data_IF_572355085689
#
_entry.id   IF_572355085689
#
_cell.length_a   1.000
_cell.length_b   1.000
_cell.length_c   1.000
_cell.angle_alpha   90.00
_cell.angle_beta   90.00
_cell.angle_gamma   90.00
#
_symmetry.space_group_name_H-M   'P 1'
#
loop_
_entity.id
_entity.type
_entity.pdbx_description
1 polymer ?
#
# COMPACT_ATOMS: atom_id res chain seq x y z
N UNK A 1 -4.60 -63.51 -17.11
CA UNK A 1 -5.64 -62.47 -16.46
C UNK A 1 -4.67 -61.43 -16.95
N UNK A 2 -5.55 -60.14 -17.48
CA UNK A 2 -5.01 -59.67 -18.20
C UNK A 2 -5.35 -58.07 -17.18
N UNK A 3 -4.40 -57.67 -16.76
CA UNK A 3 -4.22 -56.34 -15.68
C UNK A 3 -3.92 -55.37 -16.76
N UNK A 4 -5.84 -54.81 -16.91
CA UNK A 4 -5.38 -53.20 -17.67
C UNK A 4 -5.62 -52.11 -16.30
N UNK A 5 -4.71 -51.48 -16.91
CA UNK A 5 -4.64 -50.04 -15.95
C UNK A 5 -4.66 -49.06 -16.41
N UNK A 6 -5.57 -48.18 -15.21
CA UNK A 6 -6.29 -46.88 -15.83
C UNK A 6 -5.77 -46.16 -16.23
N UNK A 7 -6.65 -45.13 -17.19
CA UNK A 7 -6.10 -44.34 -18.01
C UNK A 7 -5.91 -43.15 -17.56
N UNK A 8 -4.72 -41.85 -17.76
CA UNK A 8 -4.67 -40.57 -16.03
C UNK A 8 -5.83 -39.89 -17.01
N UNK A 9 -6.91 -39.27 -15.70
CA UNK A 9 -7.90 -38.45 -16.47
C UNK A 9 -7.72 -37.26 -16.95
N UNK A 10 -8.46 -37.15 -17.82
CA UNK A 10 -8.25 -36.00 -19.06
C UNK A 10 -8.59 -34.55 -18.06
N UNK A 11 -7.80 -33.88 -17.82
CA UNK A 11 -7.80 -32.54 -17.31
C UNK A 11 -8.58 -31.90 -17.82
N UNK A 12 -9.85 -31.09 -16.92
CA UNK A 12 -10.70 -30.57 -17.33
C UNK A 12 -10.01 -28.87 -17.79
N UNK A 13 -10.18 -28.93 -19.30
CA UNK A 13 -9.84 -27.67 -20.60
C UNK A 13 -10.98 -27.11 -20.45
N UNK A 14 -11.79 -26.83 -19.28
CA UNK A 14 -12.58 -25.81 -19.45
C UNK A 14 -12.47 -24.29 -18.69
N UNK A 15 -11.23 -24.05 -18.01
CA UNK A 15 -10.85 -22.91 -17.05
C UNK A 15 -9.94 -22.21 -17.64
N UNK A 16 -10.47 -21.13 -17.81
CA UNK A 16 -9.37 -20.25 -18.41
C UNK A 16 -8.44 -20.14 -17.74
N UNK A 17 -7.28 -19.96 -18.11
CA UNK A 17 -6.05 -19.95 -17.42
C UNK A 17 -5.90 -18.42 -16.63
N UNK A 18 -6.21 -17.32 -17.36
CA UNK A 18 -6.55 -16.45 -16.89
C UNK A 18 -7.19 -15.64 -15.80
N UNK A 19 -8.58 -16.32 -15.76
CA UNK A 19 -9.63 -16.47 -14.83
C UNK A 19 -8.79 -15.73 -13.07
N UNK A 20 -8.36 -16.61 -12.36
CA UNK A 20 -7.62 -16.21 -11.30
C UNK A 20 -6.70 -14.82 -11.59
N UNK A 21 -6.40 -14.34 -11.70
CA UNK A 21 -5.51 -12.83 -12.23
C UNK A 21 -7.16 -11.67 -12.67
N UNK A 22 -7.70 -12.09 -13.07
CA UNK A 22 -8.34 -11.53 -13.09
C UNK A 22 -9.79 -10.58 -12.30
N UNK A 23 -9.48 -11.33 -10.96
CA UNK A 23 -9.43 -10.83 -9.45
C UNK A 23 -8.48 -9.63 -9.05
N UNK A 24 -7.26 -9.60 -9.34
CA UNK A 24 -6.66 -8.19 -9.08
C UNK A 24 -6.37 -7.40 -10.11
N UNK A 25 -7.07 -6.77 -9.87
CA UNK A 25 -7.26 -4.91 -10.24
C UNK A 25 -5.70 -4.12 -10.25
N UNK A 26 -5.08 -4.02 -10.90
CA UNK A 26 -3.57 -3.12 -11.21
C UNK A 26 -4.03 -1.85 -10.99
N UNK A 27 -3.60 -0.72 -9.67
CA UNK A 27 -3.60 0.58 -9.99
C UNK A 27 -2.26 1.38 -9.35
N UNK A 28 -2.20 2.41 -9.35
CA UNK A 28 -1.01 3.49 -9.05
C UNK A 28 -0.98 4.64 -7.88
N UNK A 29 -0.33 5.00 -7.07
CA UNK A 29 -0.63 6.49 -5.75
C UNK A 29 0.70 6.59 -6.41
N UNK A 30 0.56 7.99 -6.28
CA UNK A 30 1.53 9.19 -6.38
C UNK A 30 3.28 8.91 -6.26
N UNK A 31 3.42 8.13 -4.55
CA UNK A 31 4.36 7.55 -4.11
C UNK A 31 5.40 7.07 -5.46
N UNK A 32 4.85 6.44 -6.34
CA UNK A 32 5.81 6.25 -8.02
C UNK A 32 6.37 7.08 -8.25
N UNK A 33 5.57 8.84 -7.89
CA UNK A 33 6.04 9.84 -8.81
C UNK A 33 7.07 10.69 -7.67
N UNK A 34 7.41 9.94 -6.27
CA UNK A 34 8.24 10.82 -5.10
C UNK A 34 7.67 11.50 -4.49
N UNK A 35 6.13 11.41 -4.32
CA UNK A 35 5.17 12.29 -3.91
C UNK A 35 4.94 12.05 -1.96
N UNK A 36 5.72 12.55 -1.20
CA UNK A 36 5.65 12.08 0.56
C UNK A 36 4.97 13.29 0.92
N UNK A 37 5.22 14.42 0.55
CA UNK A 37 4.94 16.00 1.44
C UNK A 37 3.74 16.71 0.36
N UNK A 38 2.41 16.72 0.50
CA UNK A 38 1.68 17.25 -0.60
C UNK A 38 2.22 18.66 -0.93
N UNK A 39 2.58 19.34 -0.11
CA UNK A 39 3.09 20.87 -0.43
C UNK A 39 4.78 20.95 -0.63
N UNK A 40 5.68 20.18 -0.69
CA UNK A 40 7.06 20.61 -1.13
C UNK A 40 7.34 20.69 -2.62
N UNK A 41 8.11 21.90 -2.50
CA UNK A 41 8.40 22.18 -4.15
C UNK A 41 8.96 21.33 -4.68
N UNK A 42 9.99 20.16 -3.87
CA UNK A 42 10.42 19.45 -4.60
C UNK A 42 9.88 18.23 -5.25
N UNK A 43 8.64 17.89 -4.91
CA UNK A 43 7.77 17.14 -6.04
C UNK A 43 7.62 17.30 -6.66
N UNK A 44 7.11 16.40 -8.07
CA UNK A 44 6.12 16.50 -9.34
C UNK A 44 4.83 17.38 -9.11
N UNK A 45 4.36 18.31 -9.45
CA UNK A 45 3.28 18.69 -9.56
C UNK A 45 1.92 17.77 -9.75
N UNK A 46 1.03 18.00 -9.58
CA UNK A 46 0.07 16.87 -9.62
C UNK A 46 -1.18 16.54 -10.56
N UNK A 47 -0.69 17.32 -11.79
CA UNK A 47 -0.76 17.67 -13.07
C UNK A 47 -0.21 16.79 -13.51
N UNK A 48 1.30 17.17 -13.41
CA UNK A 48 2.04 16.89 -14.46
C UNK A 48 2.04 14.94 -14.12
N UNK A 49 1.95 14.52 -12.73
CA UNK A 49 2.34 13.22 -11.90
C UNK A 49 0.57 12.26 -13.20
N UNK A 50 -0.49 13.33 -13.01
CA UNK A 50 -1.45 12.49 -13.09
C UNK A 50 -1.40 12.15 -14.83
N UNK A 51 -1.17 13.21 -15.55
CA UNK A 51 -0.58 12.98 -16.94
C UNK A 51 0.31 12.08 -17.12
N UNK A 52 1.05 11.68 -16.65
CA UNK A 52 2.39 10.54 -16.93
C UNK A 52 1.79 9.08 -16.49
N UNK A 53 1.00 9.04 -15.05
CA UNK A 53 0.28 7.89 -14.40
C UNK A 53 -1.10 7.36 -15.78
N UNK A 54 -1.46 8.11 -16.46
CA UNK A 54 -2.07 7.96 -17.62
C UNK A 54 -1.75 7.64 -19.10
N UNK A 55 -0.23 8.26 -18.94
CA UNK A 55 0.27 7.60 -19.89
C UNK A 55 1.14 6.63 -19.92
N UNK A 56 1.52 6.53 -18.70
CA UNK A 56 2.14 4.79 -18.35
C UNK A 56 0.84 3.98 -18.63
N UNK A 57 -0.53 4.20 -18.47
CA UNK A 57 -1.88 3.35 -19.08
C UNK A 57 -2.32 2.67 -17.84
N UNK A 58 -2.16 3.31 -16.48
CA UNK A 58 -2.90 3.62 -15.54
C UNK A 58 -4.87 3.52 -15.57
N UNK A 59 -5.24 3.48 -14.93
CA UNK A 59 -6.45 3.67 -14.83
C UNK A 59 -7.39 3.63 -13.35
N UNK A 60 -6.96 2.98 -12.86
CA UNK A 60 -7.32 2.81 -11.06
C UNK A 60 -5.80 3.22 -10.24
N UNK A 61 -6.55 4.21 -9.21
CA UNK A 61 -5.61 4.93 -7.98
C UNK A 61 -5.82 5.26 -6.89
N UNK A 62 -4.86 5.22 -6.36
CA UNK A 62 -5.15 5.41 -4.71
C UNK A 62 -4.83 7.05 -4.89
N UNK A 63 -5.12 7.84 -4.14
CA UNK A 63 -4.48 9.31 -3.95
C UNK A 63 -3.42 9.97 -3.48
N UNK A 64 -2.48 9.00 -2.21
CA UNK A 64 -1.54 8.86 -2.03
C UNK A 64 -2.13 10.20 -0.84
N UNK A 65 -1.15 11.41 -0.54
CA UNK A 65 -1.03 12.03 0.34
C UNK A 65 -2.19 13.03 0.34
N UNK A 66 -2.85 13.26 1.78
CA UNK A 66 -3.92 14.27 1.56
C UNK A 66 -3.76 15.53 1.13
N UNK A 67 -3.93 16.16 0.31
CA UNK A 67 -4.01 17.44 -0.47
C UNK A 67 -3.29 17.73 -1.21
N UNK A 68 -2.53 16.70 -1.83
CA UNK A 68 -1.54 16.74 -2.80
C UNK A 68 -2.74 16.59 -4.33
N UNK A 69 -4.13 15.54 -4.42
CA UNK A 69 -4.89 16.56 -5.13
C UNK A 69 -5.98 17.56 -4.53
N UNK A 70 -6.75 17.62 -5.48
CA UNK A 70 -8.35 18.88 -5.01
C UNK A 70 -8.72 17.94 -3.37
N UNK A 71 -8.92 18.83 -2.70
CA UNK A 71 -9.85 18.28 -1.16
C UNK A 71 -11.55 18.64 -1.63
N UNK A 72 -12.07 19.23 -2.82
CA UNK A 72 -13.09 19.50 -2.91
C UNK A 72 -13.49 18.00 -3.90
N UNK A 73 -14.59 17.43 -3.43
CA UNK A 73 -14.73 15.49 -3.76
C UNK A 73 -15.60 16.09 -5.48
N UNK A 74 -15.65 17.22 -5.98
CA UNK A 74 -16.14 17.68 -7.12
C UNK A 74 -15.39 17.61 -8.00
N UNK A 75 -14.36 19.03 -7.46
CA UNK A 75 -13.06 19.22 -8.24
C UNK A 75 -12.10 17.75 -8.06
N UNK A 76 -11.63 16.95 -7.16
CA UNK A 76 -11.66 15.91 -7.32
C UNK A 76 -12.04 15.15 -8.64
N UNK A 77 -13.48 14.42 -8.43
CA UNK A 77 -13.96 14.07 -9.42
C UNK A 77 -13.66 14.07 -11.04
N UNK A 78 -14.16 15.59 -11.43
CA UNK A 78 -13.89 16.32 -12.74
C UNK A 78 -12.50 15.93 -13.51
N UNK A 79 -11.68 16.38 -12.35
CA UNK A 79 -10.03 15.73 -12.42
C UNK A 79 -9.78 14.67 -13.20
N UNK A 80 -10.30 13.77 -12.17
CA UNK A 80 -9.96 12.51 -12.31
C UNK A 80 -10.76 11.39 -13.52
N UNK A 81 -12.32 11.87 -13.94
CA UNK A 81 -13.13 11.45 -15.08
C UNK A 81 -12.59 12.50 -16.51
N UNK A 82 -11.96 13.24 -16.13
CA UNK A 82 -10.66 14.41 -17.70
C UNK A 82 -9.14 13.21 -18.13
N UNK A 83 -9.08 12.12 -16.84
CA UNK A 83 -7.98 11.62 -17.17
C UNK A 83 -8.20 9.89 -17.54
N UNK A 84 -9.61 9.99 -17.19
CA UNK A 84 -9.83 8.33 -17.25
C UNK A 84 -9.57 7.70 -16.10
N UNK A 85 -9.62 7.87 -14.78
CA UNK A 85 -9.12 7.45 -13.41
C UNK A 85 -10.50 7.33 -12.59
N UNK A 86 -10.30 5.97 -11.50
CA UNK A 86 -11.02 5.61 -11.23
C UNK A 86 -10.31 5.57 -9.55
N UNK A 87 -10.96 6.67 -8.61
CA UNK A 87 -10.01 6.41 -7.14
C UNK A 87 -10.61 4.92 -6.43
N UNK A 88 -9.97 4.45 -6.06
CA UNK A 88 -10.15 3.63 -5.26
C UNK A 88 -10.00 3.76 -3.55
N UNK A 89 -8.88 4.62 -2.89
CA UNK A 89 -8.74 4.91 -1.73
C UNK A 89 -7.85 6.40 -1.67
N UNK A 90 -8.51 6.77 -0.91
CA UNK A 90 -7.95 8.01 -0.18
C UNK A 90 -6.62 7.41 1.14
N UNK A 91 -5.36 8.01 1.39
CA UNK A 91 -4.44 7.60 2.61
C UNK A 91 -4.62 8.88 3.23
N UNK A 92 -4.40 8.21 4.67
CA UNK A 92 -3.94 9.55 5.83
C UNK A 92 -3.28 9.04 6.31
N UNK A 93 -2.13 9.82 7.28
CA UNK A 93 -1.71 9.76 8.50
C UNK A 93 -2.22 9.71 10.28
N UNK A 94 -2.25 8.86 11.23
CA UNK A 94 -2.45 9.26 12.28
C UNK A 94 -1.87 8.67 13.35
N UNK A 95 -2.01 10.00 14.24
CA UNK A 95 -1.47 9.43 15.98
C UNK A 95 -2.93 8.84 16.32
N UNK A 96 -2.40 7.55 16.65
CA UNK A 96 -3.71 6.71 17.01
C UNK A 96 -3.25 6.50 18.97
N UNK A 97 -1.73 6.55 19.05
CA UNK A 97 -1.32 6.33 20.62
C UNK A 97 -1.58 7.64 21.64
N UNK A 98 -2.14 8.82 21.46
CA UNK A 98 -2.11 9.82 21.60
C UNK A 98 -3.35 10.51 22.31
N UNK A 99 -3.34 10.59 23.56
CA UNK A 99 -4.98 10.84 23.87
C UNK A 99 -4.98 12.30 23.25
N UNK A 100 -4.15 13.44 23.40
CA UNK A 100 -4.37 14.78 22.92
C UNK A 100 -4.02 14.83 21.28
N UNK A 101 -3.54 13.79 20.53
CA UNK A 101 -3.96 13.77 19.23
C UNK A 101 -5.00 13.17 18.41
N UNK A 102 -5.98 12.66 19.02
CA UNK A 102 -6.77 11.88 18.53
C UNK A 102 -7.64 12.59 17.83
N UNK A 103 -8.51 13.78 18.63
CA UNK A 103 -9.71 14.39 18.01
C UNK A 103 -8.94 15.44 16.75
N UNK A 104 -8.03 15.60 16.32
CA UNK A 104 -7.44 16.08 15.07
C UNK A 104 -7.19 14.96 14.23
N UNK A 105 -6.55 13.91 14.62
CA UNK A 105 -6.81 12.61 13.59
C UNK A 105 -8.03 12.49 12.95
N UNK A 106 -9.14 11.66 14.40
CA UNK A 106 -10.39 11.61 13.45
C UNK A 106 -10.75 12.76 12.62
N UNK A 107 -10.93 14.05 12.93
CA UNK A 107 -11.33 15.07 12.32
C UNK A 107 -10.59 15.15 10.72
N UNK A 108 -9.55 14.50 10.25
CA UNK A 108 -8.51 14.52 9.16
C UNK A 108 -9.32 13.43 9.01
N UNK A 109 -9.32 12.38 9.54
CA UNK A 109 -9.70 11.36 8.70
C UNK A 109 -10.87 11.12 7.82
N UNK A 110 -11.93 11.31 9.02
CA UNK A 110 -13.53 11.90 8.38
C UNK A 110 -13.32 13.02 7.21
N UNK A 111 -12.28 14.47 6.84
CA UNK A 111 -12.24 15.14 6.00
C UNK A 111 -12.03 14.25 4.42
N UNK A 112 -11.19 13.13 4.52
CA UNK A 112 -10.32 12.40 3.84
C UNK A 112 -11.46 11.63 3.28
N UNK A 113 -12.35 10.88 4.13
CA UNK A 113 -13.09 9.86 4.37
C UNK A 113 -14.58 10.17 3.27
N UNK A 114 -14.86 11.46 3.59
CA UNK A 114 -15.74 12.43 3.04
C UNK A 114 -15.71 12.79 1.68
N UNK A 115 -14.96 12.97 1.16
CA UNK A 115 -13.99 13.52 0.08
C UNK A 115 -13.94 12.02 -0.97
N UNK A 116 -13.63 11.01 -0.47
CA UNK A 116 -13.18 9.88 -1.36
C UNK A 116 -14.29 8.84 -1.51
N UNK A 117 -15.33 8.92 -0.32
CA UNK A 117 -16.57 8.18 -0.49
C UNK A 117 -17.04 8.74 -1.53
N UNK A 118 -17.46 10.24 -1.36
CA UNK A 118 -18.50 10.81 -2.62
C UNK A 118 -17.51 10.52 -4.15
N UNK A 119 -16.88 10.49 -4.31
CA UNK A 119 -15.76 10.17 -5.11
C UNK A 119 -15.98 8.17 -5.97
N UNK A 120 -16.21 7.87 -4.62
CA UNK A 120 -16.55 6.20 -4.87
C UNK A 120 -15.94 5.44 -4.70
N UNK A 121 -14.87 5.86 -3.46
CA UNK A 121 -13.33 5.02 -3.31
C UNK A 121 -14.45 4.24 -1.98
N UNK A 122 -13.44 3.09 -1.89
CA UNK A 122 -13.49 1.62 -1.09
C UNK A 122 -13.12 1.84 -0.01
N UNK A 123 -11.78 2.12 -0.10
CA UNK A 123 -10.82 1.83 0.86
C UNK A 123 -10.33 3.66 1.58
N UNK A 124 -9.70 2.95 2.44
CA UNK A 124 -9.00 3.93 3.82
C UNK A 124 -7.57 3.26 3.85
N UNK A 125 -6.77 4.12 3.37
CA UNK A 125 -5.27 3.76 4.22
C UNK A 125 -4.97 4.51 4.95
N UNK A 126 -4.66 3.49 6.24
CA UNK A 126 -3.96 4.20 7.33
C UNK A 126 -2.49 3.73 7.69
N UNK A 127 -1.72 4.80 7.40
CA UNK A 127 -0.55 4.90 7.91
C UNK A 127 -0.28 5.00 9.37
N UNK A 128 0.48 4.30 9.94
CA UNK A 128 0.38 4.33 11.55
C UNK A 128 1.74 5.66 11.70
N UNK A 129 1.55 6.12 12.85
CA UNK A 129 2.47 7.39 13.25
C UNK A 129 3.85 7.02 13.32
N UNK A 130 4.77 7.81 12.65
CA UNK A 130 6.50 7.61 12.59
C UNK A 130 6.46 7.97 13.59
N UNK A 131 7.80 7.26 14.40
CA UNK A 131 8.49 7.65 15.82
C UNK A 131 9.91 8.62 15.52
N UNK A 132 10.27 8.96 13.81
CA UNK A 132 10.53 10.10 14.00
C UNK A 132 10.14 11.14 12.92
N UNK A 133 10.92 12.17 13.45
CA UNK A 133 10.14 13.49 12.34
C UNK A 133 10.47 13.70 10.96
N UNK A 134 9.82 13.48 9.80
CA UNK A 134 9.66 13.25 8.72
C UNK A 134 10.59 13.93 7.85
N UNK A 135 11.22 15.28 8.32
CA UNK A 135 12.10 16.06 7.43
C UNK A 135 13.70 16.40 8.10
N UNK A 136 13.42 16.29 10.26
CA UNK A 136 14.78 16.21 10.16
C UNK A 136 15.38 14.37 10.86
N UNK A 137 14.36 13.81 10.72
CA UNK A 137 14.90 12.33 10.67
C UNK A 137 15.36 11.64 12.72
N UNK A 138 15.33 13.05 12.85
CA UNK A 138 14.90 12.91 14.76
C UNK A 138 13.64 11.77 15.39
N UNK A 139 14.17 11.18 16.11
CA UNK A 139 13.15 10.54 17.05
C UNK A 139 12.24 11.59 18.36
N UNK A 140 11.06 11.32 17.58
CA UNK A 140 10.01 12.43 18.00
C UNK A 140 8.95 11.53 19.20
N UNK A 141 9.90 10.17 19.04
CA UNK A 141 8.80 8.90 19.91
C UNK A 141 9.82 8.03 20.35
N UNK A 142 9.09 6.42 21.42
CA UNK A 142 9.61 5.44 21.39
C UNK A 142 9.40 4.78 20.20
N UNK A 143 10.05 3.98 19.83
CA UNK A 143 9.79 2.72 18.73
C UNK A 143 8.95 1.67 18.86
N UNK A 144 8.75 1.74 20.15
CA UNK A 144 7.82 0.47 20.75
C UNK A 144 6.95 1.10 21.40
N UNK A 145 6.00 0.72 20.75
CA UNK A 145 4.33 1.24 21.67
C UNK A 145 4.13 0.07 22.95
N UNK A 146 4.15 0.08 24.11
CA UNK A 146 3.69 -0.41 25.33
C UNK A 146 2.81 0.68 26.03
N UNK A 147 2.28 -0.33 27.12
CA UNK A 147 1.50 -0.43 28.36
C UNK A 147 0.18 0.87 27.86
N UNK A 148 -0.03 2.10 28.18
CA UNK A 148 -1.52 2.54 28.11
C UNK A 148 -0.89 2.98 26.57
N UNK A 149 -0.07 3.85 25.83
CA UNK A 149 0.41 4.03 24.22
C UNK A 149 -0.35 2.81 23.34
N UNK A 150 0.04 1.58 23.63
CA UNK A 150 -0.32 0.21 22.75
C UNK A 150 -1.78 0.63 22.90
N UNK A 151 -2.27 0.35 24.40
CA UNK A 151 -3.88 0.21 24.52
C UNK A 151 -4.64 1.28 23.81
N UNK A 152 -4.16 2.20 23.57
CA UNK A 152 -4.73 3.60 23.01
C UNK A 152 -4.86 3.04 21.72
N UNK A 153 -3.79 3.07 21.15
CA UNK A 153 -3.48 2.42 19.46
C UNK A 153 -4.59 1.48 18.74
N UNK A 154 -4.68 0.60 19.86
CA UNK A 154 -5.70 -0.67 19.34
C UNK A 154 -7.17 -0.16 19.69
N UNK A 155 -7.25 0.75 20.53
CA UNK A 155 -8.72 1.40 20.79
C UNK A 155 -9.07 2.19 19.62
N UNK A 156 -8.33 3.25 19.35
CA UNK A 156 -8.56 4.12 18.37
C UNK A 156 -7.95 3.59 17.16
N UNK A 157 -7.60 2.45 16.80
CA UNK A 157 -7.75 1.74 15.27
C UNK A 157 -9.10 0.89 15.41
N UNK A 158 -9.37 0.40 16.03
CA UNK A 158 -10.88 -0.11 15.95
C UNK A 158 -11.61 0.74 15.71
N UNK A 159 -11.93 2.22 16.51
CA UNK A 159 -12.61 3.80 16.62
C UNK A 159 -12.78 3.97 15.02
N UNK A 160 -11.37 4.02 14.77
CA UNK A 160 -11.14 4.66 13.25
C UNK A 160 -12.08 3.71 12.17
N UNK A 161 -11.55 2.30 12.19
CA UNK A 161 -12.10 1.42 11.28
C UNK A 161 -13.43 1.82 11.25
N UNK A 162 -14.27 1.57 12.72
CA UNK A 162 -15.59 1.60 12.69
C UNK A 162 -16.44 2.94 12.20
N UNK A 163 -15.45 3.82 12.43
CA UNK A 163 -15.92 5.11 11.63
C UNK A 163 -15.97 5.12 10.38
N UNK A 164 -14.90 4.77 9.30
CA UNK A 164 -14.58 4.62 7.66
C UNK A 164 -15.87 3.67 7.93
N UNK A 165 -16.26 2.68 8.48
CA UNK A 165 -17.01 0.97 7.46
C UNK A 165 -18.19 2.08 8.07
N UNK A 166 -19.02 2.93 9.50
CA UNK A 166 -20.33 2.76 9.11
C UNK A 166 -20.85 4.42 8.68
N UNK A 167 -20.17 5.54 8.82
CA UNK A 167 -20.25 6.57 8.69
C UNK A 167 -19.99 6.85 6.97
N UNK A 168 -19.02 5.80 6.22
CA UNK A 168 -18.30 6.94 4.67
C UNK A 168 -18.89 5.54 3.81
N UNK A 169 -19.02 3.83 4.58
CA UNK A 169 -18.89 3.07 3.73
C UNK A 169 -17.64 2.32 3.18
N UNK A 170 -16.55 3.01 4.24
CA UNK A 170 -14.91 2.66 4.15
C UNK A 170 -14.21 1.66 4.20
N UNK A 171 -13.21 0.63 3.80
CA UNK A 171 -12.80 -0.55 4.26
C UNK A 171 -11.71 0.66 4.34
N UNK A 172 -11.48 0.33 6.34
CA UNK A 172 -9.94 0.92 6.55
C UNK A 172 -9.03 -0.40 6.36
N UNK A 173 -7.58 0.18 6.13
CA UNK A 173 -6.56 -1.00 5.88
C UNK A 173 -5.44 -0.34 6.38
N UNK A 174 -4.41 -1.01 7.29
CA UNK A 174 -3.48 -0.73 8.28
C UNK A 174 -2.40 -0.98 6.72
N UNK A 175 -1.64 0.16 6.68
CA UNK A 175 -0.39 -0.01 6.05
C UNK A 175 0.98 -0.27 6.51
N UNK A 176 1.87 -1.52 6.79
CA UNK A 176 3.25 -0.94 7.75
C UNK A 176 4.24 -0.52 6.80
N UNK A 177 4.87 0.81 7.90
CA UNK A 177 5.79 2.08 6.97
C UNK A 177 6.94 1.30 7.70
N UNK A 178 8.24 1.82 7.56
CA UNK A 178 9.93 2.51 7.79
C UNK A 178 9.94 3.30 8.62
N UNK A 179 10.15 3.22 9.62
CA UNK A 179 10.40 4.16 10.56
C UNK A 179 8.89 4.19 11.65
N UNK A 180 7.96 3.67 11.28
CA UNK A 180 6.91 3.64 12.15
C UNK A 180 6.52 2.74 13.40
N UNK A 181 5.51 2.43 14.29
CA UNK A 181 5.67 2.01 15.04
C UNK A 181 4.65 0.39 14.70
N UNK A 182 4.02 0.35 13.48
CA UNK A 182 4.11 -1.07 12.96
C UNK A 182 4.96 -1.47 11.62
N UNK A 183 5.99 -1.89 12.06
CA UNK A 183 7.27 -1.93 11.02
C UNK A 183 7.22 -3.57 11.01
N UNK A 184 7.84 -4.09 11.99
CA UNK A 184 8.38 -5.37 11.84
C UNK A 184 6.93 -6.54 11.71
N UNK A 185 7.45 -7.84 11.24
CA UNK A 185 6.25 -8.76 11.58
C UNK A 185 6.12 -9.09 12.67
N UNK A 186 6.45 -8.86 13.79
CA UNK A 186 6.03 -9.14 15.17
C UNK A 186 4.81 -7.86 15.43
N UNK A 187 5.25 -6.90 14.97
CA UNK A 187 4.44 -5.75 15.11
C UNK A 187 3.25 -5.79 14.39
N UNK A 188 3.30 -6.04 13.26
CA UNK A 188 2.01 -6.61 11.91
C UNK A 188 1.40 -7.55 12.96
N UNK A 189 2.09 -8.58 13.29
CA UNK A 189 1.12 -10.16 13.96
C UNK A 189 0.28 -9.36 14.90
N UNK A 190 1.10 -8.53 16.04
CA UNK A 190 0.57 -8.24 17.49
C UNK A 190 -0.65 -7.33 17.08
N UNK A 191 -0.84 -6.09 16.22
CA UNK A 191 -1.88 -5.52 15.96
C UNK A 191 -2.81 -7.03 15.42
N UNK A 192 -2.79 -7.05 14.57
CA UNK A 192 -3.57 -8.22 14.30
C UNK A 192 -4.35 -9.29 15.10
N UNK A 193 -3.30 -9.36 16.06
CA UNK A 193 -3.96 -10.31 17.65
C UNK A 193 -5.36 -9.34 18.59
N UNK A 194 -4.64 -7.98 18.08
CA UNK A 194 -5.54 -6.96 18.88
C UNK A 194 -6.45 -6.02 18.83
N UNK A 195 -6.63 -6.05 17.45
CA UNK A 195 -7.45 -5.07 16.50
C UNK A 195 -9.17 -6.39 15.98
N UNK A 196 -9.92 -5.90 15.79
CA UNK A 196 -11.21 -6.63 15.23
C UNK A 196 -10.82 -6.65 13.66
N UNK A 197 -11.22 -8.04 12.99
CA UNK A 197 -10.55 -8.18 11.55
C UNK A 197 -11.79 -7.67 10.50
N UNK A 198 -12.89 -7.32 11.63
CA UNK A 198 -14.39 -6.56 10.36
C UNK A 198 -13.64 -5.23 10.50
N UNK A 199 -13.08 -4.52 11.13
CA UNK A 199 -13.23 -2.71 11.48
C UNK A 199 -11.49 -2.62 10.65
N UNK A 200 -10.49 -3.43 11.42
CA UNK A 200 -9.34 -3.48 10.93
C UNK A 200 -8.92 -4.21 9.61
N UNK A 201 -8.82 -4.00 8.10
CA UNK A 201 -7.91 -4.88 7.13
C UNK A 201 -6.58 -4.70 7.35
N UNK A 202 -6.02 -5.41 6.25
CA UNK A 202 -4.33 -5.09 6.05
C UNK A 202 -4.30 -4.86 4.54
N UNK A 203 -3.54 -3.63 4.13
CA UNK A 203 -2.35 -3.27 3.16
C UNK A 203 -1.49 -4.14 3.12
N UNK A 204 -1.48 -5.51 2.55
CA UNK A 204 0.28 -5.93 2.45
C UNK A 204 0.65 -4.93 1.34
N UNK A 205 1.33 -3.93 2.00
CA UNK A 205 2.82 -3.62 1.68
C UNK A 205 3.88 -4.16 1.32
N UNK A 206 4.10 -4.80 -0.07
CA UNK A 206 5.46 -5.79 0.10
C UNK A 206 7.00 -5.44 0.52
N UNK A 207 6.76 -4.13 -0.02
CA UNK A 207 8.20 -3.55 0.35
C UNK A 207 8.37 -2.71 1.65
N UNK A 208 7.90 -2.24 2.43
CA UNK A 208 7.54 -2.13 3.50
C UNK A 208 7.98 -3.61 4.70
N UNK A 209 7.16 -4.56 4.20
CA UNK A 209 7.45 -5.76 4.90
C UNK A 209 8.94 -6.51 4.89
N UNK A 210 9.33 -6.47 3.13
CA UNK A 210 10.97 -6.36 3.29
C UNK A 210 11.51 -5.67 4.21
N UNK A 211 11.59 -4.06 4.04
CA UNK A 211 12.25 -3.73 4.76
C UNK A 211 12.11 -3.57 6.01
N UNK A 212 11.02 -4.08 6.92
CA UNK A 212 11.05 -4.72 7.86
C UNK A 212 11.30 -5.85 8.25
N UNK A 213 12.29 -6.84 7.23
CA UNK A 213 12.82 -7.55 8.01
C UNK A 213 12.00 -8.78 7.24
N UNK A 214 10.31 -9.04 7.18
CA UNK A 214 9.49 -10.01 6.86
C UNK A 214 9.81 -10.22 5.25
N UNK A 215 8.91 -11.53 5.39
CA UNK A 215 8.07 -11.83 3.81
C UNK A 215 7.21 -11.98 3.42
N UNK A 216 6.57 -10.86 2.62
CA UNK A 216 5.30 -11.50 2.06
C UNK A 216 4.43 -11.71 1.98
N UNK A 217 5.12 -12.78 0.99
CA UNK A 217 5.02 -14.28 1.12
C UNK A 217 4.13 -15.15 1.62
N UNK A 218 5.17 -15.26 2.67
CA UNK A 218 4.77 -15.80 3.92
C UNK A 218 3.12 -15.46 4.67
N UNK A 219 3.62 -13.76 4.69
CA UNK A 219 2.50 -12.73 5.45
C UNK A 219 1.24 -13.27 4.68
N UNK A 220 0.57 -13.87 3.49
CA UNK A 220 -0.01 -14.48 2.75
C UNK A 220 -0.72 -15.46 2.94
N UNK A 221 0.35 -16.52 3.37
CA UNK A 221 -0.06 -17.65 3.94
C UNK A 221 -0.51 -17.68 5.34
N UNK A 222 -0.01 -17.24 6.68
CA UNK A 222 -0.69 -16.92 7.62
C UNK A 222 -1.60 -15.69 8.09
N UNK A 223 -1.77 -14.63 7.18
CA UNK A 223 -2.78 -13.99 7.23
C UNK A 223 -3.97 -13.44 6.12
N UNK A 224 -4.37 -14.48 5.01
CA UNK A 224 -4.84 -14.69 4.22
C UNK A 224 -6.74 -13.76 4.50
N UNK A 225 -6.81 -14.00 5.92
CA UNK A 225 -8.21 -13.24 5.82
C UNK A 225 -8.15 -11.67 6.60
N UNK A 226 -6.70 -11.28 6.51
CA UNK A 226 -6.41 -9.97 7.04
C UNK A 226 -6.09 -9.02 5.39
N UNK A 227 -5.49 -9.26 4.55
CA UNK A 227 -5.51 -9.01 3.34
C UNK A 227 -6.44 -8.42 2.25
N UNK A 228 -6.85 -7.14 2.65
CA UNK A 228 -7.84 -6.80 1.74
C UNK A 228 -7.21 -5.22 0.75
N UNK A 229 -6.16 -5.29 0.31
CA UNK A 229 -5.68 -4.12 -0.69
C UNK A 229 -4.00 -4.74 -0.30
N UNK A 230 -3.19 -4.46 -1.65
CA UNK A 230 -2.25 -4.94 -1.72
C UNK A 230 -1.25 -3.53 -1.97
N UNK A 231 0.04 -2.81 -1.85
CA UNK A 231 1.00 -2.31 -2.18
C UNK A 231 1.96 -2.91 -3.07
N UNK A 232 2.23 -3.27 -4.12
CA UNK A 232 2.99 -3.84 -4.84
C UNK A 232 5.26 -2.79 -4.79
N UNK A 233 5.76 -2.85 -4.19
CA UNK A 233 6.88 -2.59 -3.93
C UNK A 233 7.80 -2.97 -4.09
N UNK A 234 9.58 -2.98 -4.38
CA UNK A 234 10.42 -3.97 -4.15
C UNK A 234 11.14 -3.00 -3.54
N UNK A 235 12.17 -3.41 -2.54
CA UNK A 235 13.44 -3.10 -1.98
C UNK A 235 14.45 -4.05 -2.11
N UNK A 236 15.60 -3.18 -2.58
CA UNK A 236 16.94 -4.32 -2.23
C UNK A 236 17.49 -4.67 -0.92
N UNK A 237 18.12 -5.82 -0.71
CA UNK A 237 18.07 -6.30 0.33
C UNK A 237 19.25 -6.16 1.14
N UNK A 238 20.92 -5.69 0.24
CA UNK A 238 21.76 -5.40 0.86
C UNK A 238 21.76 -4.12 1.78
N UNK A 239 20.83 -3.05 0.81
CA UNK A 239 20.61 -1.54 1.38
C UNK A 239 19.69 -1.73 2.33
N UNK A 240 18.42 -2.44 2.58
CA UNK A 240 17.89 -2.46 4.08
C UNK A 240 18.76 -3.25 4.91
N UNK A 241 19.29 -4.14 4.85
CA UNK A 241 20.49 -4.56 5.70
C UNK A 241 21.45 -3.67 6.68
N UNK A 242 21.99 -2.76 5.08
CA UNK A 242 22.71 -1.48 5.65
C UNK A 242 22.29 -0.91 6.66
N UNK A 243 20.93 -0.25 6.20
CA UNK A 243 19.98 0.88 6.82
C UNK A 243 20.01 0.53 8.33
N UNK A 244 19.56 -1.12 8.55
CA UNK A 244 19.13 -1.53 9.44
C UNK A 244 20.41 -1.75 10.64
N UNK A 245 21.58 -1.85 10.10
CA UNK A 245 22.86 -2.25 10.76
C UNK A 245 23.35 -0.91 11.34
N UNK A 246 22.87 0.40 10.32
CA UNK A 246 23.36 1.71 10.60
C UNK A 246 22.53 2.88 11.23
N UNK A 247 21.53 1.87 11.85
CA UNK A 247 20.52 2.40 12.35
C UNK A 247 19.78 4.18 11.54
N UNK A 248 20.00 3.85 9.82
CA UNK A 248 19.99 5.11 9.04
C UNK A 248 17.92 5.15 8.91
N UNK A 249 18.10 6.71 8.90
CA UNK A 249 16.24 6.82 9.05
C UNK A 249 15.55 6.42 7.72
N UNK A 250 14.17 5.69 7.50
CA UNK A 250 13.89 5.10 5.95
C UNK A 250 14.30 6.32 5.34
N UNK A 251 13.78 7.42 4.72
CA UNK A 251 14.52 8.50 3.89
C UNK A 251 15.56 8.40 3.36
N UNK A 252 16.60 8.50 4.48
CA UNK A 252 18.16 8.07 4.31
C UNK A 252 18.33 6.30 3.43
N UNK A 253 17.83 5.86 3.82
CA UNK A 253 17.87 4.67 3.48
C UNK A 253 17.20 4.35 1.40
N UNK A 254 16.21 5.04 1.42
CA UNK A 254 15.55 5.44 0.46
C UNK A 254 16.14 6.66 -0.74
N UNK A 255 16.94 7.33 0.00
CA UNK A 255 18.03 8.08 -0.92
C UNK A 255 19.08 7.92 -1.27
N UNK A 256 19.54 6.61 -0.23
CA UNK A 256 20.32 5.60 -0.74
C UNK A 256 20.24 4.33 -1.83
N UNK A 257 18.92 4.35 -2.15
CA UNK A 257 18.56 3.50 -3.28
C UNK A 257 17.78 1.95 -3.02
N UNK A 258 17.21 2.04 -1.70
CA UNK A 258 17.06 1.40 -1.30
C UNK A 258 15.43 -0.03 -1.41
N UNK A 259 14.71 2.18 -2.34
CA UNK A 259 13.40 1.10 -3.09
C UNK A 259 13.94 0.95 -4.51
N UNK A 260 13.72 -0.39 -5.40
CA UNK A 260 13.97 -0.33 -6.49
C UNK A 260 13.02 -0.76 -7.58
N UNK A 261 13.05 -0.36 -8.83
CA UNK A 261 12.04 -1.14 -9.43
C UNK A 261 12.15 -2.39 -9.75
N UNK A 262 11.20 -3.14 -9.64
CA UNK A 262 10.78 -4.63 -10.34
C UNK A 262 11.13 -4.69 -11.73
N UNK A 263 12.40 -6.20 -12.03
CA UNK A 263 12.42 -7.08 -11.40
C UNK A 263 13.44 -7.08 -10.14
N UNK A 264 14.18 -5.56 -10.12
CA UNK A 264 15.09 -5.65 -8.92
C UNK A 264 14.43 -5.96 -7.62
N UNK A 265 15.18 -6.63 -6.80
CA UNK A 265 15.01 -6.38 -5.47
C UNK A 265 14.19 -7.47 -4.65
N UNK A 266 13.42 -7.20 -3.75
CA UNK A 266 12.52 -8.38 -3.10
C UNK A 266 11.13 -7.82 -2.88
N UNK A 267 10.13 -8.69 -2.77
CA UNK A 267 10.02 -10.01 -2.80
C UNK A 267 10.20 -10.36 -4.86
N UNK A 268 10.38 -11.41 -5.11
CA UNK A 268 10.09 -11.66 -6.50
C UNK A 268 8.78 -11.33 -6.79
N UNK A 269 8.56 -10.58 -8.02
CA UNK A 269 7.48 -9.91 -7.93
C UNK A 269 6.26 -11.48 -8.58
N UNK A 270 7.19 -12.60 -9.26
CA UNK A 270 6.47 -13.32 -10.36
C UNK A 270 5.62 -14.46 -9.16
N UNK A 271 6.63 -14.46 -8.04
CA UNK A 271 6.11 -15.58 -6.86
C UNK A 271 5.09 -15.24 -6.37
N UNK A 272 5.13 -13.66 -5.69
CA UNK A 272 4.27 -12.94 -5.12
C UNK A 272 3.01 -12.85 -6.08
N UNK A 273 2.59 -12.74 -7.29
CA UNK A 273 1.52 -12.30 -8.11
C UNK A 273 0.88 -14.18 -8.10
N UNK A 274 1.43 -14.71 -8.13
CA UNK A 274 1.27 -16.29 -8.09
C UNK A 274 0.55 -16.66 -6.69
N UNK A 275 1.12 -16.21 -5.67
CA UNK A 275 0.76 -16.39 -4.60
C UNK A 275 -0.44 -15.25 -4.08
N UNK A 276 -0.75 -14.23 -4.59
CA UNK A 276 -2.17 -13.33 -4.21
C UNK A 276 -3.02 -14.18 -4.85
N UNK A 277 -2.79 -14.14 -6.05
CA UNK A 277 -3.80 -15.37 -6.88
C UNK A 277 -4.79 -16.45 -6.08
N UNK A 278 -3.31 -16.92 -4.94
CA UNK A 278 -4.26 -18.11 -4.40
C UNK A 278 -4.90 -17.52 -3.35
N UNK A 279 -5.33 -16.36 -3.10
CA UNK A 279 -6.24 -15.86 -2.10
C UNK A 279 -7.57 -16.00 -2.53
N UNK A 280 -7.75 -15.73 -4.28
CA UNK A 280 -9.53 -15.87 -4.72
C UNK A 280 -10.21 -14.71 -4.13
N UNK A 281 -9.51 -13.56 -4.00
CA UNK A 281 -10.10 -12.28 -3.70
C UNK A 281 -10.30 -11.35 -4.88
N UNK A 282 -11.34 -10.89 -4.91
CA UNK A 282 -10.96 -8.98 -5.57
C UNK A 282 -9.62 -8.29 -5.08
N UNK A 283 -9.10 -7.98 -5.56
CA UNK A 283 -8.19 -7.25 -4.62
C UNK A 283 -7.75 -6.35 -5.74
N UNK A 284 -7.24 -4.68 -5.06
CA UNK A 284 -6.52 -3.87 -5.66
C UNK A 284 -5.46 -3.74 -5.32
N UNK A 285 -4.42 -3.87 -6.81
CA UNK A 285 -3.09 -3.79 -6.84
C UNK A 285 -1.96 -2.72 -7.22
N UNK A 286 -1.75 -1.83 -5.68
CA UNK A 286 -1.17 -0.47 -6.49
C UNK A 286 -0.04 -0.29 -6.17
N UNK A 287 0.76 -0.19 -7.15
CA UNK A 287 1.74 -0.17 -7.93
C UNK A 287 2.67 1.38 -7.31
N UNK A 288 3.90 1.43 -6.32
CA UNK A 288 4.62 2.16 -5.97
C UNK A 288 6.26 1.74 -5.73
N UNK A 289 6.44 3.00 -5.73
CA UNK A 289 8.31 3.10 -5.55
C UNK A 289 8.51 4.32 -4.51
N UNK A 290 8.94 3.90 -3.85
CA UNK A 290 9.51 5.24 -2.59
C UNK A 290 10.77 6.03 -3.62
N UNK A 291 10.64 6.75 -3.51
CA UNK A 291 11.31 8.10 -5.10
C UNK A 291 11.89 9.38 -4.80
N UNK A 292 11.43 10.01 -3.26
CA UNK A 292 11.46 11.17 -2.66
C UNK A 292 13.07 11.29 -2.38
N UNK A 293 13.57 12.26 -2.36
CA UNK A 293 13.09 13.21 -3.60
C UNK A 293 13.87 12.51 -4.49
N UNK A 294 13.06 13.01 -6.12
CA UNK A 294 13.70 12.22 -6.95
C UNK A 294 14.22 13.15 -8.42
N UNK A 295 14.60 12.83 -9.29
CA UNK A 295 14.83 13.16 -10.47
C UNK A 295 13.16 13.22 -11.10
N UNK A 296 12.80 14.42 -11.94
CA UNK A 296 11.60 14.57 -12.46
C UNK A 296 11.76 12.99 -13.84
N UNK A 297 12.70 13.03 -14.59
CA UNK A 297 12.30 12.32 -15.34
C UNK A 297 12.51 10.67 -14.71
N UNK A 298 12.48 10.22 -13.97
CA UNK A 298 12.62 8.81 -13.43
C UNK A 298 11.21 8.06 -13.41
N UNK A 299 10.33 8.57 -12.91
CA UNK A 299 8.67 8.28 -12.22
C UNK A 299 7.62 7.34 -13.53
N UNK A 300 7.87 8.17 -14.94
CA UNK A 300 7.26 8.22 -16.50
C UNK A 300 7.55 6.35 -16.47
N UNK A 301 9.64 6.49 -16.68
CA UNK A 301 9.97 5.45 -17.46
C UNK A 301 9.95 3.94 -16.32
N UNK A 302 10.37 4.18 -14.90
CA UNK A 302 10.17 3.83 -14.15
C UNK A 302 8.55 2.76 -13.96
N UNK A 303 7.27 3.78 -14.26
CA UNK A 303 6.00 3.34 -13.91
C UNK A 303 5.83 2.70 -15.09
N UNK A 304 6.04 3.01 -16.34
CA UNK A 304 5.96 2.26 -17.69
C UNK A 304 6.38 0.46 -17.34
N UNK A 305 7.56 0.37 -17.01
CA UNK A 305 8.58 -0.66 -17.29
C UNK A 305 8.17 -1.76 -15.62
N UNK A 306 7.48 -0.83 -14.78
CA UNK A 306 7.42 -1.55 -13.99
C UNK A 306 5.60 -2.73 -13.94
N UNK A 307 4.47 -1.33 -14.70
CA UNK A 307 3.57 -2.29 -14.96
C UNK A 307 4.25 -3.29 -16.48
N UNK A 308 4.62 -3.00 -17.25
CA UNK A 308 4.87 -3.88 -18.20
C UNK A 308 5.63 -5.67 -17.52
N UNK A 309 6.27 -5.15 -16.99
CA UNK A 309 7.04 -6.34 -16.02
C UNK A 309 5.88 -7.04 -15.01
N UNK A 310 4.96 -6.33 -14.46
CA UNK A 310 3.77 -7.05 -13.92
C UNK A 310 2.93 -7.21 -14.66
N UNK A 311 2.42 -6.78 -15.97
CA UNK A 311 1.93 -7.91 -17.12
C UNK A 311 2.63 -8.92 -17.33
N UNK A 312 3.68 -9.64 -17.13
CA UNK A 312 4.36 -10.47 -17.96
C UNK A 312 4.13 -11.88 -16.80
N UNK A 313 4.22 -10.98 -15.80
CA UNK A 313 3.62 -11.60 -14.47
C UNK A 313 2.22 -12.32 -14.37
N UNK A 314 1.33 -11.49 -14.94
CA UNK A 314 -0.34 -12.25 -14.85
C UNK A 314 -1.10 -11.10 -14.90
N UNK A 315 -0.55 -9.58 -14.09
CA UNK A 315 -1.27 -8.75 -13.70
C UNK A 315 -1.31 -7.46 -15.10
N UNK A 316 -2.95 -6.78 -15.10
CA UNK A 316 -3.30 -6.06 -16.08
C UNK A 316 -3.11 -6.35 -17.54
N UNK A 317 -3.11 -7.56 -17.30
CA UNK A 317 -3.37 -8.40 -18.96
C UNK A 317 -5.29 -8.31 -19.37
N UNK A 318 -5.23 -7.10 -19.86
CA UNK A 318 -6.67 -7.17 -20.57
C UNK A 318 -6.50 -7.02 -21.88
#
# INVERSE_FOLDING_TARGET
>A
MTTTSPSPAAGDKSRNPQAPYDKLTIGVCPDQWGVWFPEDEKQIPWRTALGEMAEAGFSVMETGPWGYFPKDAKELRSVMDEHGFRVVAGTGWGILHKEEAWPETEKTFRAIAETHAAVGAEYMVHLPPMYRDEKTWQFTDDRELTGEAWRRYVENANELGRIMKQDYGLTMVLHPHGDSHIETPEEIARVFEATDPELVSFCLDTGHIVYGGGDPISMIDEYPERIGYVHIKAFDPDITREAHEKDWPFGEAVAKGASVKPPAGLPDMKDLVEKLVTLDKELYVICEQDLYPCDPSLPLPNAIATREFLAECGLGVK
#
